data_IF_863412873220
#
_entry.id   IF_863412873220
#
_cell.length_a   1.000
_cell.length_b   1.000
_cell.length_c   1.000
_cell.angle_alpha   90.00
_cell.angle_beta   90.00
_cell.angle_gamma   90.00
#
_symmetry.space_group_name_H-M   'P 1'
#
loop_
_entity.id
_entity.type
_entity.pdbx_description
1 polymer ?
#
# COMPACT_ATOMS: atom_id res chain seq x y z
N UNK A 1 9.91 11.98 9.16
CA UNK A 1 9.01 11.93 7.97
C UNK A 1 7.53 11.20 7.88
N UNK A 2 6.93 11.58 7.10
CA UNK A 2 5.33 11.25 7.46
C UNK A 2 5.19 10.46 6.58
N UNK A 3 4.54 9.30 6.72
CA UNK A 3 4.42 8.29 6.14
C UNK A 3 2.72 7.64 6.62
N UNK A 4 1.71 7.98 5.37
CA UNK A 4 1.06 6.96 5.13
C UNK A 4 0.80 5.96 4.78
N UNK A 5 -0.54 4.80 5.85
CA UNK A 5 -0.69 3.32 5.23
C UNK A 5 -2.18 3.54 5.12
N UNK A 6 -2.87 3.42 3.90
CA UNK A 6 -4.54 3.36 3.73
C UNK A 6 -4.38 1.65 3.37
N UNK A 7 -5.61 1.66 3.72
CA UNK A 7 -5.71 0.14 3.51
C UNK A 7 -6.97 -0.65 3.56
N UNK A 8 -7.74 -1.65 2.77
CA UNK A 8 -8.91 -2.03 2.91
C UNK A 8 -8.73 -3.66 3.36
N UNK A 9 -9.43 -4.12 4.23
CA UNK A 9 -9.11 -5.70 4.66
C UNK A 9 -10.55 -6.46 5.17
N UNK A 10 -10.60 -7.07 4.67
CA UNK A 10 -11.82 -8.07 4.85
C UNK A 10 -12.10 -8.94 5.88
N UNK A 11 -10.76 -9.66 5.89
CA UNK A 11 -10.66 -10.62 6.74
C UNK A 11 -9.31 -10.80 7.61
N UNK A 12 -9.05 -9.14 7.97
CA UNK A 12 -7.50 -9.11 8.51
C UNK A 12 -6.49 -9.39 7.55
N UNK A 13 -6.48 -10.21 7.19
CA UNK A 13 -5.51 -10.70 6.05
C UNK A 13 -4.57 -9.05 5.84
N UNK A 14 -5.31 -7.84 5.45
CA UNK A 14 -4.50 -6.65 5.02
C UNK A 14 -3.98 -6.28 6.13
N UNK A 15 -4.68 -6.38 7.42
CA UNK A 15 -4.09 -5.82 8.62
C UNK A 15 -3.18 -6.66 9.12
N UNK A 16 -2.63 -7.66 8.86
CA UNK A 16 -1.52 -8.58 9.88
C UNK A 16 0.02 -8.01 8.35
N UNK A 17 -0.57 -7.76 7.06
CA UNK A 17 0.26 -7.38 6.48
C UNK A 17 0.81 -5.83 6.71
N UNK A 18 -0.11 -4.63 6.62
CA UNK A 18 0.31 -3.34 7.88
C UNK A 18 1.17 -3.48 9.09
N UNK A 19 1.08 -4.51 10.10
CA UNK A 19 1.23 -4.54 11.24
C UNK A 19 2.65 -4.81 11.35
N UNK A 20 3.04 -5.41 10.23
CA UNK A 20 4.22 -5.98 9.83
C UNK A 20 5.20 -4.76 9.40
N UNK A 21 4.93 -4.35 7.83
CA UNK A 21 5.46 -2.87 7.37
C UNK A 21 5.10 -1.86 8.63
N UNK A 22 4.50 -1.54 9.28
CA UNK A 22 4.53 -0.41 10.50
C UNK A 22 5.80 -0.53 11.72
N UNK A 23 6.04 -1.95 12.33
CA UNK A 23 6.72 -1.92 12.92
C UNK A 23 8.05 -1.90 12.35
N UNK A 24 8.11 -2.16 10.93
CA UNK A 24 9.51 -1.82 10.32
C UNK A 24 9.78 -0.54 10.41
N UNK A 25 9.47 -0.09 9.77
CA UNK A 25 9.21 1.45 9.69
C UNK A 25 9.35 2.17 10.69
N UNK A 26 8.79 1.88 12.11
CA UNK A 26 9.21 2.74 12.99
C UNK A 26 10.19 2.28 13.56
N UNK A 27 11.03 1.42 13.50
CA UNK A 27 12.39 1.17 13.98
C UNK A 27 13.27 2.34 13.46
N UNK A 28 12.43 3.18 12.46
CA UNK A 28 13.59 4.19 11.61
C UNK A 28 13.17 5.56 11.92
N UNK A 29 12.60 5.71 13.04
CA UNK A 29 12.36 7.21 13.58
C UNK A 29 11.05 8.02 12.54
N UNK A 30 10.04 7.00 11.53
CA UNK A 30 9.64 7.66 10.63
C UNK A 30 8.02 8.06 12.02
N UNK A 31 7.20 8.55 11.59
CA UNK A 31 5.74 9.17 11.82
C UNK A 31 4.66 8.15 10.48
N UNK A 32 4.08 6.89 11.08
CA UNK A 32 3.60 6.64 10.65
C UNK A 32 1.99 6.54 10.36
N UNK A 33 1.09 7.03 9.83
CA UNK A 33 -0.29 7.45 9.70
C UNK A 33 -0.84 6.13 9.34
N UNK A 34 -2.04 5.38 10.00
CA UNK A 34 -2.67 4.07 9.30
C UNK A 34 -3.91 4.58 9.84
N UNK A 35 -4.66 4.56 7.89
CA UNK A 35 -5.80 4.55 8.33
C UNK A 35 -6.76 3.84 7.20
N UNK A 36 -8.29 3.46 7.20
CA UNK A 36 -8.61 2.98 6.11
C UNK A 36 -8.87 4.13 4.86
N UNK A 37 -8.64 3.26 3.85
CA UNK A 37 -8.97 3.43 2.09
C UNK A 37 -10.10 4.18 2.54
N UNK A 38 -11.58 4.35 2.41
CA UNK A 38 -12.39 4.56 2.92
C UNK A 38 -12.54 6.50 3.51
N UNK A 39 -11.12 6.34 4.71
CA UNK A 39 -11.25 7.39 5.25
C UNK A 39 -10.39 8.81 4.40
N UNK A 40 -10.00 8.19 3.92
CA UNK A 40 -8.89 9.33 3.03
C UNK A 40 -9.87 9.54 1.57
N UNK A 41 -10.78 9.48 1.45
CA UNK A 41 -11.78 10.26 0.45
C UNK A 41 -11.69 11.70 0.53
N UNK A 42 -11.42 12.34 -0.08
CA UNK A 42 -11.61 14.27 -0.11
C UNK A 42 -10.38 14.56 0.64
N UNK A 43 -9.55 13.45 1.32
CA UNK A 43 -7.83 14.40 1.90
C UNK A 43 -7.02 14.48 0.97
N UNK A 44 -6.37 15.26 1.36
CA UNK A 44 -5.32 15.69 0.22
C UNK A 44 -4.09 15.18 1.00
N UNK A 45 -3.78 13.84 -0.38
CA UNK A 45 -2.53 13.14 0.45
C UNK A 45 -0.89 13.79 0.23
N UNK A 46 -0.95 14.89 -0.51
CA UNK A 46 0.45 15.36 -0.79
C UNK A 46 0.95 16.21 0.07
N UNK A 47 0.66 16.24 1.27
CA UNK A 47 1.15 16.58 3.06
C UNK A 47 1.97 15.09 3.06
N UNK A 48 1.79 14.19 3.13
CA UNK A 48 3.36 13.40 3.26
C UNK A 48 4.00 12.54 2.56
N UNK A 49 5.38 12.30 3.04
CA UNK A 49 6.07 12.39 2.05
C UNK A 49 6.80 11.15 1.36
N UNK A 50 5.39 9.68 1.97
CA UNK A 50 5.11 8.59 1.20
C UNK A 50 3.73 8.04 1.19
N UNK A 51 3.27 6.99 0.41
CA UNK A 51 2.06 6.84 0.56
C UNK A 51 2.47 5.11 0.55
N UNK A 52 1.95 4.07 1.44
CA UNK A 52 1.84 2.82 1.10
C UNK A 52 0.16 2.89 0.77
N UNK A 53 -0.44 2.19 -0.16
CA UNK A 53 -2.21 1.87 -0.23
C UNK A 53 -1.83 0.25 -0.58
N UNK A 54 -2.87 -0.20 0.41
CA UNK A 54 -2.92 -1.68 0.14
C UNK A 54 -4.62 -1.97 -0.27
N UNK A 55 -5.03 -3.56 -0.21
CA UNK A 55 -6.38 -3.91 -0.53
C UNK A 55 -6.65 -5.12 -0.68
N UNK A 56 -7.36 -6.02 -0.43
CA UNK A 56 -7.93 -7.41 -0.77
C UNK A 56 -8.24 -7.35 -2.21
N UNK A 57 -7.72 -8.66 -2.78
CA UNK A 57 -8.31 -8.57 -4.01
C UNK A 57 -9.99 -9.67 -4.12
N UNK A 58 -10.59 -9.47 -4.57
CA UNK A 58 -11.81 -10.34 -4.49
C UNK A 58 -11.71 -10.94 -5.84
N UNK A 59 -12.04 -12.21 -5.82
CA UNK A 59 -12.59 -13.03 -6.93
C UNK A 59 -12.16 -12.93 -8.26
N UNK A 60 -12.24 -12.05 -9.10
CA UNK A 60 -11.82 -12.04 -10.69
C UNK A 60 -10.92 -10.74 -10.47
N UNK A 61 -10.17 -10.46 -9.61
CA UNK A 61 -9.09 -9.06 -9.32
C UNK A 61 -10.47 -7.97 -9.16
N UNK A 62 -11.53 -8.31 -8.63
CA UNK A 62 -12.02 -6.63 -8.65
C UNK A 62 -11.93 -5.77 -6.91
N UNK A 63 -11.84 -4.50 -6.85
CA UNK A 63 -11.45 -4.09 -5.91
C UNK A 63 -12.67 -4.30 -4.73
N UNK A 64 -12.19 -3.81 -3.62
CA UNK A 64 -13.55 -4.25 -2.53
C UNK A 64 -14.12 -2.83 -2.71
N UNK A 65 -15.63 -3.02 -2.81
CA UNK A 65 -15.97 -1.55 -2.70
C UNK A 65 -15.94 -0.36 -2.21
N UNK A 66 -15.02 -0.40 -0.90
CA UNK A 66 -14.67 0.53 -0.01
C UNK A 66 -13.63 1.23 -0.83
N UNK A 67 -12.78 0.44 -1.77
CA UNK A 67 -11.56 0.74 -2.15
C UNK A 67 -11.80 1.97 -3.32
N UNK A 68 -13.09 1.74 -4.48
CA UNK A 68 -13.37 1.78 -5.56
C UNK A 68 -13.58 3.07 -5.62
N UNK A 69 -13.77 4.02 -4.97
CA UNK A 69 -13.81 5.14 -4.90
C UNK A 69 -12.77 6.19 -4.74
N UNK A 70 -12.33 5.37 -3.38
CA UNK A 70 -10.41 5.99 -3.40
C UNK A 70 -9.94 5.88 -4.34
N UNK A 71 -9.72 4.83 -4.99
CA UNK A 71 -8.99 5.08 -6.35
C UNK A 71 -9.43 5.91 -7.22
N UNK A 72 -10.11 5.98 -7.53
CA UNK A 72 -11.27 7.27 -8.63
C UNK A 72 -10.66 8.18 -7.88
N UNK A 73 -10.72 8.57 -7.10
CA UNK A 73 -10.33 9.82 -7.00
C UNK A 73 -8.75 10.29 -6.43
N UNK A 74 -8.09 9.01 -5.87
CA UNK A 74 -6.31 8.74 -5.92
C UNK A 74 -6.11 9.41 -7.80
N UNK A 75 -6.26 8.86 -8.70
CA UNK A 75 -5.85 9.06 -10.19
C UNK A 75 -6.25 10.87 -10.39
N UNK A 76 -6.76 11.32 -9.59
CA UNK A 76 -7.44 12.70 -9.87
C UNK A 76 -6.35 13.93 -8.69
N UNK A 77 -5.72 13.10 -7.94
CA UNK A 77 -4.71 13.51 -7.27
C UNK A 77 -3.46 13.94 -7.55
N UNK A 78 -2.86 15.09 -7.11
CA UNK A 78 -1.58 15.44 -7.71
C UNK A 78 -0.37 15.44 -7.14
N UNK A 79 0.08 13.89 -7.20
CA UNK A 79 1.16 13.44 -5.97
C UNK A 79 2.35 13.81 -6.63
N UNK A 80 2.96 14.48 -7.75
CA UNK A 80 4.09 15.05 -8.05
C UNK A 80 5.52 14.11 -7.43
N UNK A 81 6.23 13.28 -8.43
CA UNK A 81 7.44 12.38 -7.68
C UNK A 81 7.46 11.59 -6.44
N UNK A 82 5.83 11.65 -5.80
CA UNK A 82 6.04 11.61 -3.93
C UNK A 82 6.12 9.79 -4.24
N UNK A 83 7.04 9.12 -3.48
CA UNK A 83 7.13 7.80 -3.24
C UNK A 83 6.16 7.28 -2.84
N UNK A 84 5.90 6.45 -3.19
CA UNK A 84 4.77 5.04 -3.26
C UNK A 84 4.54 4.04 -3.67
N UNK A 85 4.13 3.33 -3.13
CA UNK A 85 4.46 1.26 -2.99
C UNK A 85 2.30 0.67 -3.13
N UNK A 86 2.60 -0.11 -3.63
CA UNK A 86 1.25 -0.65 -3.09
C UNK A 86 1.65 -2.53 -2.59
N UNK A 87 0.44 -2.65 -2.03
CA UNK A 87 0.27 -3.82 -1.49
C UNK A 87 -0.86 -4.42 -1.61
N UNK A 88 -1.03 -5.70 -1.04
CA UNK A 88 -2.12 -6.13 -0.75
C UNK A 88 -2.28 -8.08 -0.91
N UNK A 89 -3.20 -8.11 -0.25
CA UNK A 89 -3.51 -9.70 0.07
C UNK A 89 -4.67 -10.49 -1.11
N UNK A 90 -4.30 -11.83 -1.39
CA UNK A 90 -5.49 -12.28 -2.34
C UNK A 90 -5.27 -13.48 -2.52
N UNK A 91 -5.68 -14.37 -3.19
CA UNK A 91 -6.05 -16.10 -3.21
C UNK A 91 -5.56 -16.23 -4.32
N UNK A 92 -4.55 -17.27 -4.67
CA UNK A 92 -3.96 -17.74 -5.70
C UNK A 92 -5.03 -18.39 -6.56
N UNK A 93 -5.86 -19.49 -6.07
CA UNK A 93 -6.86 -20.10 -6.49
C UNK A 93 -7.94 -19.57 -7.80
N UNK A 94 -8.00 -17.75 -7.70
CA UNK A 94 -8.26 -17.08 -8.56
C UNK A 94 -7.53 -16.27 -9.66
N UNK A 95 -7.70 -16.31 -10.94
CA UNK A 95 -6.84 -15.86 -12.05
C UNK A 95 -6.20 -14.86 -12.12
N UNK A 96 -6.67 -13.81 -11.40
CA UNK A 96 -6.44 -12.29 -11.08
C UNK A 96 -6.32 -12.22 -10.04
N UNK A 97 -5.20 -13.21 -9.10
CA UNK A 97 -4.22 -12.93 -7.98
C UNK A 97 -3.50 -11.38 -7.84
N UNK A 98 -4.23 -10.85 -6.60
CA UNK A 98 -3.84 -9.34 -6.15
C UNK A 98 -3.72 -8.57 -7.09
N UNK A 99 -4.77 -8.72 -8.31
CA UNK A 99 -4.86 -7.49 -8.95
C UNK A 99 -5.08 -6.26 -8.57
N UNK A 100 -6.09 -6.26 -6.87
CA UNK A 100 -6.11 -4.70 -6.58
C UNK A 100 -4.60 -4.40 -6.72
N UNK A 101 -3.81 -4.76 -6.17
CA UNK A 101 -2.39 -4.34 -6.23
C UNK A 101 -2.03 -3.64 -7.42
N UNK A 102 -2.10 -4.17 -8.60
CA UNK A 102 -1.79 -3.82 -9.68
C UNK A 102 -2.90 -2.26 -9.91
N UNK A 103 -4.09 -2.42 -9.40
CA UNK A 103 -5.14 -1.21 -9.67
C UNK A 103 -4.78 -0.08 -9.12
N UNK A 104 -4.17 0.01 -7.58
CA UNK A 104 -3.84 1.01 -6.77
C UNK A 104 -2.50 1.55 -7.26
N UNK A 105 -1.50 0.69 -7.74
CA UNK A 105 -0.39 1.11 -8.51
C UNK A 105 -0.12 2.06 -9.50
N UNK A 106 -1.68 1.73 -10.54
CA UNK A 106 -1.64 2.20 -11.66
C UNK A 106 -2.25 3.59 -11.58
N UNK A 107 -2.92 3.46 -10.10
CA UNK A 107 -3.78 4.80 -10.10
C UNK A 107 -2.98 5.69 -9.52
N UNK A 108 -1.92 5.37 -8.80
CA UNK A 108 -0.61 6.09 -8.44
C UNK A 108 0.11 6.70 -9.37
N UNK A 109 0.00 5.92 -10.21
CA UNK A 109 1.17 6.52 -11.63
C UNK A 109 -0.03 7.48 -11.76
N UNK A 110 -0.69 7.21 -12.47
CA UNK A 110 -1.59 7.99 -12.99
C UNK A 110 -1.56 9.42 -12.23
N UNK A 111 -1.41 9.71 -10.68
CA UNK A 111 -1.48 10.84 -9.71
C UNK A 111 -0.49 11.72 -9.94
N UNK A 112 0.92 10.71 -10.38
CA UNK A 112 2.39 11.27 -10.71
C UNK A 112 3.24 11.01 -10.15
N UNK A 113 2.84 9.95 -8.94
CA UNK A 113 3.91 9.66 -7.86
C UNK A 113 4.64 8.45 -8.38
N UNK A 114 5.63 8.33 -7.87
CA UNK A 114 6.88 7.66 -7.97
C UNK A 114 6.64 6.05 -7.58
N UNK A 115 6.88 5.08 -7.76
CA UNK A 115 6.58 3.77 -7.12
C UNK A 115 8.18 3.40 -7.13
N UNK A 116 8.20 2.92 -6.04
CA UNK A 116 9.19 2.99 -5.66
C UNK A 116 10.03 1.23 -5.21
N UNK A 117 9.04 0.87 -5.29
CA UNK A 117 9.32 -0.60 -5.46
C UNK A 117 7.90 -1.58 -6.04
N UNK A 118 8.39 -2.85 -6.27
CA UNK A 118 7.17 -3.92 -6.89
C UNK A 118 6.05 -3.91 -6.31
N UNK A 119 5.01 -3.77 -6.68
CA UNK A 119 3.55 -4.49 -5.49
C UNK A 119 3.73 -5.31 -4.28
N UNK A 120 3.39 -5.40 -3.41
CA UNK A 120 3.65 -6.93 -2.32
C UNK A 120 2.82 -7.10 -2.16
N UNK A 121 2.80 -8.38 -2.89
CA UNK A 121 1.33 -9.45 -2.95
C UNK A 121 1.70 -10.60 -2.04
N UNK A 122 0.66 -10.97 -1.34
CA UNK A 122 0.36 -12.35 -0.16
C UNK A 122 -0.94 -12.74 -0.43
N UNK A 123 0.07 -14.39 -0.60
CA UNK A 123 -1.09 -15.36 -0.58
C UNK A 123 -2.16 -15.18 1.41
N UNK A 124 -3.33 -15.06 1.21
CA UNK A 124 -4.18 -15.00 2.25
C UNK A 124 -3.42 -13.83 3.46
N UNK A 125 -2.79 -14.56 4.50
CA UNK A 125 -2.29 -13.50 5.89
C UNK A 125 -0.65 -13.75 5.89
N UNK A 126 0.15 -13.05 6.05
CA UNK A 126 1.42 -13.37 6.28
C UNK A 126 1.89 -14.53 7.24
N UNK A 127 1.44 -15.76 7.32
CA UNK A 127 1.94 -16.62 8.44
C UNK A 127 2.93 -17.38 8.27
N UNK A 128 3.09 -17.31 7.24
CA UNK A 128 5.00 -17.94 7.02
C UNK A 128 6.07 -17.16 7.28
N UNK A 129 7.30 -17.42 7.68
CA UNK A 129 8.12 -16.66 8.23
C UNK A 129 8.84 -15.84 6.58
N UNK A 130 8.85 -16.91 5.55
CA UNK A 130 9.10 -16.56 4.15
C UNK A 130 7.99 -14.91 3.75
N UNK A 131 7.01 -15.17 3.86
CA UNK A 131 5.40 -14.18 3.85
C UNK A 131 5.90 -12.63 4.71
N UNK A 132 6.30 -13.13 5.56
CA UNK A 132 6.76 -12.03 6.95
C UNK A 132 8.05 -11.27 6.42
N UNK A 133 8.74 -11.88 5.96
CA UNK A 133 10.30 -11.66 5.70
C UNK A 133 10.18 -10.64 4.20
N UNK A 134 9.25 -10.79 3.35
CA UNK A 134 8.68 -10.05 2.17
C UNK A 134 8.23 -8.73 2.74
N UNK A 135 7.39 -9.06 3.82
CA UNK A 135 7.15 -7.76 3.79
C UNK A 135 8.05 -6.78 4.83
N UNK A 136 8.67 -6.91 5.10
CA UNK A 136 9.83 -6.36 6.44
C UNK A 136 10.57 -5.98 4.90
N UNK A 137 11.15 -6.16 4.00
CA UNK A 137 11.68 -6.28 2.84
C UNK A 137 11.27 -5.13 2.33
N UNK A 138 9.88 -5.16 2.01
CA UNK A 138 9.20 -3.99 1.22
C UNK A 138 8.97 -2.46 2.14
N UNK A 139 8.69 -2.91 3.07
CA UNK A 139 9.26 -1.74 4.22
C UNK A 139 10.48 -0.79 4.25
N UNK A 140 11.74 -1.98 4.45
CA UNK A 140 13.01 -1.41 4.09
C UNK A 140 13.34 -1.02 2.57
N UNK A 141 13.06 -1.22 1.69
CA UNK A 141 13.13 -0.86 0.59
C UNK A 141 12.62 0.36 0.31
N UNK A 142 11.18 0.73 1.03
CA UNK A 142 10.73 1.97 0.95
C UNK A 142 10.60 2.81 1.81
N UNK A 143 11.55 2.52 2.68
CA UNK A 143 12.58 3.44 4.20
C UNK A 143 13.52 4.13 3.28
N UNK A 144 14.41 3.23 2.39
CA UNK A 144 15.58 3.45 2.37
C UNK A 144 15.41 4.32 0.78
N UNK A 145 14.33 4.15 0.42
CA UNK A 145 14.30 5.31 -1.43
C UNK A 145 14.04 6.57 -0.39
N UNK A 146 13.00 6.27 0.23
CA UNK A 146 12.86 8.12 1.23
C UNK A 146 13.92 8.31 1.53
N UNK A 147 15.03 7.78 2.59
CA UNK A 147 16.04 8.31 2.97
C UNK A 147 16.88 9.09 1.55
N UNK A 148 17.29 8.10 0.70
CA UNK A 148 17.85 9.07 -0.49
C UNK A 148 17.32 10.81 -0.60
N UNK A 149 16.02 10.29 -1.08
CA UNK A 149 15.22 11.78 -1.42
C UNK A 149 15.11 12.50 0.01
N UNK A 150 15.31 12.29 0.68
CA UNK A 150 15.46 13.28 1.79
C UNK A 150 16.61 13.50 2.71
N UNK A 151 17.85 12.78 1.88
CA UNK A 151 19.22 13.32 2.77
C UNK A 151 20.03 14.71 2.38
#
# INVERSE_FOLDING_TARGET
MQIAIGFVSMSGNTEDIVSIIQRELEQHDVNVTITELDQFVGEDLSRFDGLLLGSYTWGDGDLQYEAEDFVEELREQFLDGMPAAAFGSGDLDYPKYCAAVDLIEDALKEAGATIVTDGLKIEFDPNTPEKQAACRAFAKTFHRFLQQVHS
#
